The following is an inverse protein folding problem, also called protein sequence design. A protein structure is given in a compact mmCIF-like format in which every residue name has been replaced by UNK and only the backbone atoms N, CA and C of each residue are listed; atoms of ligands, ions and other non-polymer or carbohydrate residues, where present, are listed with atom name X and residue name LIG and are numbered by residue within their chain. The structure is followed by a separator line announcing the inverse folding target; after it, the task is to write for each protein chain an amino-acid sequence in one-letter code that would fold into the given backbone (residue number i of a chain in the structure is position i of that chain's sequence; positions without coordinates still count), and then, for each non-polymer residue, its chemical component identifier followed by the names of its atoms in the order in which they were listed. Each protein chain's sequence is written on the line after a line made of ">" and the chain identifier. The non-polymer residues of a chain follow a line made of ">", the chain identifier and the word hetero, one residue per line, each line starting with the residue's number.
data_IF_030900065506
#
_entry.id   IF_030900065506
#
_cell.length_a   1.000
_cell.length_b   1.000
_cell.length_c   1.000
_cell.angle_alpha   90.00
_cell.angle_beta   90.00
_cell.angle_gamma   90.00
#
_symmetry.space_group_name_H-M   'P 1'
#
loop_
_entity.id
_entity.type
_entity.pdbx_description
1 polymer ?
#
# COMPACT_ATOMS: atom_id res chain seq x y z
N UNK A 1 7.59 -15.34 -51.24
CA UNK A 1 6.30 -16.61 -50.65
C UNK A 1 6.27 -16.35 -49.31
N UNK A 2 7.11 -16.05 -48.47
CA UNK A 2 6.64 -15.51 -46.99
C UNK A 2 5.76 -14.49 -46.51
N UNK A 3 5.74 -13.48 -47.13
CA UNK A 3 4.88 -12.27 -47.39
C UNK A 3 3.37 -12.66 -47.38
N UNK A 4 3.77 -13.51 -48.59
CA UNK A 4 2.09 -14.22 -49.42
C UNK A 4 1.52 -15.11 -48.48
N UNK A 5 2.19 -15.85 -47.43
CA UNK A 5 1.74 -16.68 -46.47
C UNK A 5 1.54 -15.96 -45.48
N UNK A 6 2.02 -14.48 -44.99
CA UNK A 6 1.67 -13.98 -43.68
C UNK A 6 0.60 -13.27 -44.00
N UNK A 7 0.17 -12.44 -45.30
CA UNK A 7 -1.11 -11.86 -45.39
C UNK A 7 -1.97 -13.07 -45.24
N UNK A 8 -1.81 -14.13 -46.25
CA UNK A 8 -3.16 -15.21 -45.92
C UNK A 8 -3.57 -15.58 -44.30
N UNK A 9 -2.18 -15.62 -43.67
CA UNK A 9 -2.38 -15.83 -42.06
C UNK A 9 -3.00 -14.59 -41.72
N UNK A 10 -2.95 -13.29 -41.55
CA UNK A 10 -3.63 -11.81 -41.06
C UNK A 10 -4.98 -12.02 -41.81
N UNK A 11 -5.09 -12.68 -42.79
CA UNK A 11 -6.92 -12.47 -43.02
C UNK A 11 -6.75 -13.91 -42.46
N UNK A 12 -6.58 -14.88 -42.51
CA UNK A 12 -7.17 -15.92 -41.74
C UNK A 12 -7.96 -15.37 -40.09
N UNK A 13 -6.80 -14.81 -39.43
CA UNK A 13 -7.06 -14.54 -38.35
C UNK A 13 -8.28 -13.61 -37.97
N UNK A 14 -7.93 -12.34 -38.85
CA UNK A 14 -9.04 -11.35 -38.59
C UNK A 14 -10.51 -12.12 -39.08
N UNK A 15 -10.64 -13.04 -40.34
CA UNK A 15 -12.25 -13.43 -40.54
C UNK A 15 -12.43 -14.26 -39.38
N UNK A 16 -11.71 -14.96 -38.84
CA UNK A 16 -11.99 -15.48 -37.82
C UNK A 16 -11.44 -15.44 -36.06
N UNK A 17 -11.82 -13.98 -35.98
CA UNK A 17 -11.29 -13.48 -34.66
C UNK A 17 -11.90 -13.48 -33.75
N UNK A 18 -13.43 -13.72 -33.74
CA UNK A 18 -14.68 -13.94 -32.83
C UNK A 18 -14.50 -15.16 -32.78
N UNK A 19 -15.04 -16.24 -33.56
CA UNK A 19 -14.41 -17.72 -33.34
C UNK A 19 -12.99 -18.00 -32.21
N UNK A 20 -11.90 -17.29 -32.43
CA UNK A 20 -10.56 -17.38 -31.62
C UNK A 20 -11.11 -17.22 -30.54
N UNK A 21 -11.73 -15.68 -30.42
CA UNK A 21 -11.65 -15.09 -29.25
C UNK A 21 -12.67 -15.68 -28.10
N UNK A 22 -13.90 -16.46 -28.69
CA UNK A 22 -14.98 -17.43 -28.34
C UNK A 22 -14.15 -18.43 -27.48
N UNK A 23 -13.58 -19.56 -28.43
CA UNK A 23 -12.52 -20.43 -27.87
C UNK A 23 -11.64 -20.45 -26.44
N UNK A 24 -10.93 -19.10 -27.02
CA UNK A 24 -9.86 -19.22 -26.03
C UNK A 24 -10.54 -18.30 -24.87
N UNK A 25 -11.51 -17.70 -24.73
CA UNK A 25 -12.34 -17.43 -23.86
C UNK A 25 -12.78 -19.13 -22.81
N UNK A 26 -13.89 -19.99 -23.46
CA UNK A 26 -13.96 -21.39 -23.14
C UNK A 26 -12.71 -21.85 -22.53
N UNK A 27 -11.64 -21.81 -23.02
CA UNK A 27 -10.50 -22.86 -22.65
C UNK A 27 -10.20 -22.24 -21.39
N UNK A 28 -9.83 -20.44 -21.18
CA UNK A 28 -9.57 -19.91 -19.90
C UNK A 28 -10.18 -20.64 -18.78
N UNK A 29 -11.91 -20.66 -19.32
CA UNK A 29 -12.66 -20.71 -17.86
C UNK A 29 -12.73 -22.43 -17.60
N UNK A 30 -12.51 -22.93 -18.56
CA UNK A 30 -12.59 -24.85 -18.01
C UNK A 30 -10.73 -25.12 -17.57
N UNK A 31 -9.85 -24.43 -18.01
CA UNK A 31 -8.51 -24.77 -17.10
C UNK A 31 -8.34 -23.46 -16.34
N UNK A 32 -8.79 -22.94 -15.92
CA UNK A 32 -9.13 -21.83 -14.98
C UNK A 32 -7.80 -21.82 -13.46
N UNK A 33 -8.02 -22.90 -12.95
CA UNK A 33 -7.52 -23.35 -11.60
C UNK A 33 -6.04 -23.85 -12.12
N UNK A 34 -5.55 -24.75 -13.49
CA UNK A 34 -4.58 -25.07 -13.88
C UNK A 34 -4.06 -23.92 -14.28
N UNK A 35 -4.30 -22.91 -14.77
CA UNK A 35 -3.88 -21.47 -15.20
C UNK A 35 -2.94 -21.03 -13.62
N UNK A 36 -3.82 -21.06 -13.26
CA UNK A 36 -3.85 -20.17 -12.01
C UNK A 36 -2.66 -20.57 -11.03
N UNK A 37 -2.61 -21.77 -10.82
CA UNK A 37 -1.26 -23.09 -10.72
C UNK A 37 0.12 -22.56 -11.05
N UNK A 38 0.11 -22.28 -12.41
CA UNK A 38 0.93 -22.71 -13.13
C UNK A 38 2.23 -21.06 -12.86
N UNK A 39 0.85 -19.86 -13.05
CA UNK A 39 1.33 -18.69 -13.47
C UNK A 39 1.64 -18.43 -11.67
N UNK A 40 1.35 -18.88 -10.35
CA UNK A 40 1.36 -18.93 -9.14
C UNK A 40 3.11 -19.71 -9.21
N UNK A 41 3.07 -21.07 -9.63
CA UNK A 41 4.74 -21.66 -9.73
C UNK A 41 5.83 -20.68 -10.54
N UNK A 42 5.56 -20.31 -11.46
CA UNK A 42 6.19 -19.76 -12.10
C UNK A 42 6.58 -18.59 -11.56
N UNK A 43 5.75 -17.58 -10.86
CA UNK A 43 6.37 -16.48 -10.28
C UNK A 43 6.65 -16.61 -8.76
N UNK A 44 6.72 -17.82 -8.07
CA UNK A 44 7.19 -18.21 -7.01
C UNK A 44 8.79 -18.26 -7.66
N UNK A 45 9.02 -19.09 -8.63
CA UNK A 45 10.76 -19.57 -9.23
C UNK A 45 11.16 -18.31 -9.85
N UNK A 46 10.52 -17.37 -10.43
CA UNK A 46 10.84 -16.44 -11.13
C UNK A 46 10.84 -15.00 -9.91
N UNK A 47 10.11 -14.90 -9.31
CA UNK A 47 10.22 -13.71 -8.23
C UNK A 47 10.70 -12.73 -8.03
N UNK A 48 12.26 -12.32 -8.05
CA UNK A 48 13.16 -11.08 -8.08
C UNK A 48 13.28 -11.16 -9.30
N UNK A 49 13.17 -11.42 -10.63
CA UNK A 49 13.00 -11.35 -12.43
C UNK A 49 11.77 -10.20 -12.13
N UNK A 50 10.82 -11.06 -11.84
CA UNK A 50 9.72 -10.27 -12.23
C UNK A 50 9.27 -9.46 -11.14
N UNK A 51 9.92 -9.16 -10.04
CA UNK A 51 9.33 -8.08 -9.38
C UNK A 51 10.31 -7.21 -9.72
N UNK A 52 11.13 -7.12 -10.03
CA UNK A 52 12.53 -6.46 -10.86
C UNK A 52 12.05 -5.83 -12.03
N UNK A 53 11.78 -6.62 -13.03
CA UNK A 53 10.84 -6.07 -14.46
C UNK A 53 9.82 -4.91 -13.96
N UNK A 54 8.79 -5.45 -12.94
CA UNK A 54 7.67 -4.42 -12.85
C UNK A 54 7.94 -3.41 -12.28
N UNK A 55 8.99 -3.31 -11.18
CA UNK A 55 9.41 -1.86 -10.90
C UNK A 55 10.45 -1.27 -11.48
N UNK A 56 10.52 -1.83 -12.56
CA UNK A 56 11.33 -0.70 -13.31
C UNK A 56 10.24 0.02 -14.16
N UNK A 57 9.49 -1.19 -14.86
CA UNK A 57 8.15 -0.82 -15.51
C UNK A 57 7.70 0.41 -15.13
N UNK A 58 7.17 0.22 -13.62
CA UNK A 58 6.48 1.57 -12.96
C UNK A 58 7.30 3.07 -12.49
N UNK A 59 8.44 2.63 -12.67
CA UNK A 59 9.74 3.67 -12.89
C UNK A 59 9.60 4.43 -13.61
N UNK A 60 9.64 3.68 -14.48
CA UNK A 60 9.63 3.87 -16.51
C UNK A 60 8.36 4.72 -16.45
N UNK A 61 7.80 4.29 -16.38
CA UNK A 61 5.98 5.01 -17.19
C UNK A 61 5.57 5.99 -15.79
N UNK A 62 5.83 5.97 -14.97
CA UNK A 62 5.37 6.45 -13.77
C UNK A 62 4.82 8.01 -13.95
N UNK A 63 5.71 8.96 -15.08
CA UNK A 63 4.60 10.28 -15.50
C UNK A 63 3.63 9.85 -16.23
N UNK A 64 3.63 9.51 -17.37
CA UNK A 64 2.91 8.37 -18.12
C UNK A 64 1.69 8.48 -17.47
N UNK A 65 1.45 7.57 -16.53
CA UNK A 65 1.06 6.72 -15.57
C UNK A 65 -0.35 8.43 -14.60
N UNK A 66 0.54 9.25 -14.14
CA UNK A 66 0.04 10.09 -13.57
C UNK A 66 -0.16 11.21 -14.24
N UNK A 67 -0.11 11.50 -15.51
CA UNK A 67 -0.62 12.37 -16.70
C UNK A 67 -1.91 11.60 -16.50
N UNK A 68 -2.27 10.58 -17.05
CA UNK A 68 -3.59 9.48 -17.65
C UNK A 68 -4.30 9.83 -16.33
N UNK A 69 -3.67 9.39 -15.28
CA UNK A 69 -4.88 9.53 -13.82
C UNK A 69 -5.36 10.92 -13.23
N UNK A 70 -4.74 12.22 -13.82
CA UNK A 70 -4.85 13.25 -14.17
C UNK A 70 -5.99 13.79 -14.75
N UNK A 71 -5.23 13.42 -15.99
CA UNK A 71 -6.55 13.54 -17.20
C UNK A 71 -7.75 12.85 -17.10
N UNK A 72 -8.10 12.13 -16.37
CA UNK A 72 -8.44 11.18 -16.43
C UNK A 72 -9.99 11.43 -15.27
N UNK A 73 -9.10 11.76 -14.18
CA UNK A 73 -10.43 12.82 -12.91
C UNK A 73 -10.50 14.31 -13.30
N UNK A 74 -9.83 14.76 -14.53
CA UNK A 74 -10.44 16.03 -14.96
C UNK A 74 -11.57 15.85 -15.97
N UNK A 75 -11.56 14.74 -16.06
CA UNK A 75 -12.65 14.49 -17.40
C UNK A 75 -14.02 13.87 -16.66
N UNK A 76 -13.49 13.14 -15.37
CA UNK A 76 -14.36 12.65 -14.41
C UNK A 76 -14.50 12.84 -12.97
N UNK A 77 -15.20 14.32 -12.75
CA UNK A 77 -14.75 14.99 -11.50
C UNK A 77 -15.94 14.58 -10.56
N UNK A 78 -16.60 13.48 -11.11
CA UNK A 78 -17.95 12.28 -9.86
C UNK A 78 -17.14 11.58 -9.52
N UNK A 79 -16.44 10.75 -10.51
CA UNK A 79 -15.38 9.53 -9.80
C UNK A 79 -13.97 9.94 -9.09
N UNK A 80 -13.83 11.53 -9.30
CA UNK A 80 -12.39 11.91 -8.25
C UNK A 80 -13.52 12.14 -6.88
N UNK A 81 -14.68 12.60 -6.45
CA UNK A 81 -15.49 13.25 -5.34
C UNK A 81 -15.41 11.65 -5.00
N UNK A 82 -16.34 10.38 -5.37
CA UNK A 82 -16.30 9.18 -4.87
C UNK A 82 -14.57 8.15 -4.40
N UNK A 83 -14.08 8.63 -5.09
CA UNK A 83 -12.70 8.10 -4.46
C UNK A 83 -12.03 8.92 -3.80
N UNK A 84 -12.00 10.14 -3.19
CA UNK A 84 -12.08 11.76 -1.80
C UNK A 84 -13.09 10.71 -1.32
N UNK A 85 -13.82 10.03 -1.36
CA UNK A 85 -15.00 10.05 -0.37
C UNK A 85 -14.16 8.61 0.15
N UNK A 86 -14.36 7.59 -0.63
CA UNK A 86 -13.68 6.51 -0.70
C UNK A 86 -12.56 6.24 0.77
N UNK A 87 -11.61 7.62 0.38
CA UNK A 87 -10.43 7.90 1.01
C UNK A 87 -10.99 8.21 1.97
N UNK A 88 -11.40 8.91 2.66
CA UNK A 88 -11.96 9.85 3.95
C UNK A 88 -12.64 8.58 4.63
N UNK A 89 -13.47 7.15 3.88
CA UNK A 89 -13.89 6.55 5.15
C UNK A 89 -12.99 5.70 5.71
N UNK A 90 -12.07 5.11 4.75
CA UNK A 90 -11.20 4.24 4.84
C UNK A 90 -10.52 4.78 5.93
N UNK A 91 -10.21 5.86 6.21
CA UNK A 91 -8.78 6.99 6.81
C UNK A 91 -10.21 6.94 8.32
N UNK A 92 -11.14 7.20 8.32
CA UNK A 92 -12.29 7.20 9.64
C UNK A 92 -12.13 5.56 10.27
N UNK A 93 -12.25 4.72 9.33
CA UNK A 93 -12.24 2.89 9.70
C UNK A 93 -10.80 2.87 10.31
N UNK A 94 -9.52 3.31 9.75
CA UNK A 94 -8.47 2.94 10.16
C UNK A 94 -7.79 3.86 10.87
N UNK A 95 -8.37 4.52 12.04
CA UNK A 95 -7.20 5.93 12.71
C UNK A 95 -6.11 5.44 13.22
N UNK A 96 -6.42 4.13 13.94
CA UNK A 96 -5.19 3.43 15.09
C UNK A 96 -4.05 3.33 13.77
N UNK A 97 -4.54 2.16 12.54
CA UNK A 97 -3.44 1.91 11.59
C UNK A 97 -2.75 2.84 11.14
N UNK A 98 -3.56 4.07 10.89
CA UNK A 98 -2.58 5.41 10.50
C UNK A 98 -1.93 5.77 11.31
N UNK A 99 -2.19 6.51 12.62
CA UNK A 99 -1.26 6.87 13.72
C UNK A 99 -0.08 6.13 13.67
N UNK A 100 -0.42 4.91 14.03
CA UNK A 100 0.64 3.58 13.94
C UNK A 100 1.46 3.73 12.99
N UNK A 101 1.57 3.97 11.79
CA UNK A 101 2.28 3.96 10.46
C UNK A 101 2.93 5.69 10.52
N UNK A 102 2.35 6.74 10.75
CA UNK A 102 2.49 8.05 10.83
C UNK A 102 3.67 8.26 11.81
N UNK A 103 3.54 7.71 12.63
CA UNK A 103 4.52 7.99 14.25
C UNK A 103 5.53 7.48 13.98
N UNK A 104 5.54 5.62 13.86
CA UNK A 104 6.90 4.82 13.26
C UNK A 104 7.53 5.63 12.14
N UNK A 105 6.82 6.61 10.57
CA UNK A 105 7.67 7.07 10.15
C UNK A 105 8.72 7.99 10.56
N UNK A 106 7.69 9.13 11.66
CA UNK A 106 8.40 10.21 12.37
C UNK A 106 9.24 9.88 13.11
N UNK A 107 9.18 8.75 14.11
CA UNK A 107 10.10 8.24 15.00
C UNK A 107 11.35 7.49 14.27
N UNK A 108 11.50 7.15 13.34
CA UNK A 108 12.60 6.40 12.51
C UNK A 108 13.18 7.60 11.75
N UNK A 109 12.52 8.52 11.30
CA UNK A 109 13.17 10.13 10.89
C UNK A 109 14.22 10.67 11.88
N UNK A 110 13.10 11.13 12.77
CA UNK A 110 14.39 11.26 13.79
C UNK A 110 15.25 10.33 14.90
N UNK A 111 15.50 8.80 14.37
CA UNK A 111 16.55 8.30 14.93
C UNK A 111 16.08 7.70 15.97
N UNK A 112 14.69 8.24 16.32
CA UNK A 112 14.27 7.55 18.04
C UNK A 112 13.43 6.52 18.40
N UNK A 113 13.36 5.73 16.94
CA UNK A 113 13.21 4.14 16.82
C UNK A 113 14.41 3.23 16.28
N UNK A 114 15.19 2.77 17.44
CA UNK A 114 16.10 2.03 17.36
C UNK A 114 15.92 0.90 16.45
N UNK A 115 17.11 0.20 16.02
CA UNK A 115 16.56 -1.17 14.89
C UNK A 115 16.27 -2.94 16.11
N UNK A 116 16.36 -2.26 17.05
CA UNK A 116 16.15 -3.65 18.08
C UNK A 116 14.48 -2.95 18.57
N UNK A 117 13.86 -1.88 18.48
CA UNK A 117 12.62 -1.80 18.74
C UNK A 117 11.46 -3.31 18.65
N UNK A 118 10.21 -3.66 18.75
CA UNK A 118 9.55 -4.71 18.82
C UNK A 118 8.17 -3.92 18.56
N UNK A 119 8.33 -3.82 16.91
CA UNK A 119 7.42 -3.29 16.41
C UNK A 119 6.03 -3.80 16.43
N UNK A 120 6.08 -5.16 16.22
CA UNK A 120 4.85 -5.80 16.53
C UNK A 120 4.01 -5.34 17.68
N UNK A 121 4.67 -4.80 18.61
CA UNK A 121 4.55 -4.83 19.89
C UNK A 121 3.92 -3.86 19.94
N UNK A 122 4.70 -2.64 19.57
CA UNK A 122 4.64 -1.12 19.60
C UNK A 122 2.87 -1.04 18.60
N UNK A 123 2.75 -1.84 17.55
CA UNK A 123 1.41 -1.93 16.39
C UNK A 123 0.92 -1.90 17.34
N UNK A 124 0.76 -3.31 18.45
CA UNK A 124 -0.69 -3.31 19.37
C UNK A 124 -0.81 -2.56 20.00
N UNK A 125 0.01 -1.78 20.28
CA UNK A 125 -0.42 -0.38 21.78
C UNK A 125 -1.20 0.01 20.86
N UNK A 126 -0.90 0.73 19.91
CA UNK A 126 -1.87 1.93 18.51
C UNK A 126 -3.05 1.08 18.23
N UNK A 127 -2.60 -0.43 18.22
CA UNK A 127 -4.43 -0.69 17.32
C UNK A 127 -5.46 -0.79 18.88
N UNK A 128 -4.73 -1.13 19.92
CA UNK A 128 -5.52 -0.99 21.21
C UNK A 128 -6.10 0.15 21.38
N UNK A 129 -5.10 1.36 20.95
CA UNK A 129 -6.22 2.57 21.47
C UNK A 129 -7.41 2.94 21.82
N UNK A 130 -8.04 3.17 22.63
CA UNK A 130 -9.69 3.64 22.51
C UNK A 130 -9.62 5.01 21.93
N UNK A 131 -11.22 5.12 21.64
CA UNK A 131 -11.63 6.27 21.12
C UNK A 131 -11.20 7.63 22.34
N UNK A 132 -11.38 8.54 22.35
CA UNK A 132 -10.68 9.74 23.18
C UNK A 132 -9.55 9.13 23.93
N UNK A 133 -9.13 8.34 23.90
CA UNK A 133 -7.28 8.34 24.18
C UNK A 133 -6.17 8.50 22.75
N UNK A 134 -5.03 8.81 23.47
CA UNK A 134 -3.67 8.67 23.04
C UNK A 134 -2.63 7.86 23.48
N UNK A 135 -1.86 7.16 22.30
CA UNK A 135 -0.68 6.77 22.87
C UNK A 135 0.35 7.83 22.63
N UNK A 136 1.18 7.68 24.04
CA UNK A 136 1.77 9.06 24.24
C UNK A 136 3.28 8.26 24.64
N UNK A 137 4.42 9.01 24.88
CA UNK A 137 5.76 8.37 25.25
C UNK A 137 5.42 8.95 27.07
N UNK A 138 6.06 7.56 27.93
CA UNK A 138 6.17 8.52 29.04
C UNK A 138 7.24 9.24 29.45
N UNK A 139 8.53 8.99 28.48
CA UNK A 139 9.31 9.76 28.55
C UNK A 139 9.17 10.44 27.07
N UNK A 140 9.43 11.88 27.05
CA UNK A 140 9.15 12.22 25.52
C UNK A 140 10.21 12.26 24.83
N UNK A 141 10.06 12.24 23.40
CA UNK A 141 11.06 12.27 22.47
C UNK A 141 12.37 13.42 22.08
N UNK A 142 11.67 14.14 22.82
CA UNK A 142 11.98 16.20 22.60
C UNK A 142 11.92 16.37 23.74
N UNK A 143 12.48 16.96 24.86
CA UNK A 143 12.35 17.39 26.00
C UNK A 143 13.84 18.22 26.11
N UNK A 144 13.82 19.57 26.71
CA UNK A 144 15.21 20.08 27.19
C UNK A 144 16.44 19.03 28.01
N UNK A 145 15.55 18.42 28.67
CA UNK A 145 16.71 17.67 29.57
C UNK A 145 17.08 16.18 29.66
N UNK A 146 15.80 15.40 28.60
CA UNK A 146 15.43 13.84 28.49
C UNK A 146 15.27 14.00 27.24
N UNK A 147 15.72 12.51 26.34
CA UNK A 147 15.33 12.13 24.99
C UNK A 147 15.03 10.46 25.13
N UNK A 148 13.92 9.99 24.95
CA UNK A 148 13.12 8.74 25.28
C UNK A 148 13.59 8.20 23.84
N UNK A 149 12.89 6.59 24.13
CA UNK A 149 13.29 6.46 22.49
C UNK A 149 11.44 5.80 22.21
N UNK A 150 11.69 5.43 20.99
CA UNK A 150 10.31 4.74 20.42
C UNK A 150 10.20 3.38 20.32
N UNK A 151 10.16 3.41 21.82
CA UNK A 151 9.96 1.68 22.16
C UNK A 151 8.73 1.29 22.67
N UNK A 152 8.36 0.13 22.81
CA UNK A 152 6.66 -0.71 23.53
C UNK A 152 6.73 -0.32 24.89
N UNK A 153 7.91 -0.39 25.67
CA UNK A 153 7.55 -0.26 27.42
C UNK A 153 7.67 1.30 27.25
N UNK A 154 8.24 1.88 26.58
CA UNK A 154 7.89 3.90 26.54
C UNK A 154 6.67 4.57 26.18
N UNK A 155 5.47 3.98 25.92
CA UNK A 155 5.03 3.92 25.36
C UNK A 155 3.46 3.81 26.40
N UNK A 156 2.15 4.66 26.78
CA UNK A 156 1.34 4.37 27.54
C UNK A 156 0.26 5.20 26.55
N UNK A 157 -1.19 4.46 27.20
CA UNK A 157 -2.09 4.89 26.50
C UNK A 157 -3.29 5.95 27.96
N UNK A 158 -3.07 6.95 27.60
CA UNK A 158 -3.53 7.61 28.11
C UNK A 158 -5.17 8.31 27.97
N UNK A 159 -5.58 9.10 28.68
CA UNK A 159 -6.95 10.59 28.04
C UNK A 159 -6.13 11.36 27.17
N UNK A 160 -6.86 11.75 25.90
CA UNK A 160 -6.52 12.60 25.10
C UNK A 160 -6.37 13.91 25.69
N UNK A 161 -7.08 14.29 26.47
CA UNK A 161 -6.85 15.80 27.55
C UNK A 161 -5.96 15.71 28.59
N UNK A 162 -5.28 14.45 29.14
CA UNK A 162 -4.23 14.25 30.11
C UNK A 162 -2.72 14.64 29.00
N UNK A 163 -2.98 14.00 27.76
CA UNK A 163 -1.86 13.81 26.75
C UNK A 163 -1.69 15.69 26.67
N UNK A 164 -2.41 15.94 26.20
CA UNK A 164 -2.29 17.45 25.48
C UNK A 164 -2.01 18.52 26.61
N UNK A 165 -2.23 18.38 28.57
CA UNK A 165 -1.55 19.05 29.41
C UNK A 165 -0.42 18.49 29.72
N UNK A 166 0.02 17.52 29.33
CA UNK A 166 1.45 16.75 29.19
C UNK A 166 2.45 17.37 28.52
N UNK A 167 1.86 17.49 27.27
CA UNK A 167 2.79 17.46 26.03
C UNK A 167 3.84 17.17 26.13
N UNK A 168 5.30 17.67 26.08
CA UNK A 168 6.47 17.46 26.27
C UNK A 168 7.24 17.25 27.53
N UNK A 169 6.66 17.80 28.76
CA UNK A 169 7.00 17.48 29.90
C UNK A 169 7.04 16.09 30.41
N UNK A 170 8.16 16.07 30.99
CA UNK A 170 8.93 14.82 31.83
C UNK A 170 8.18 15.07 33.19
N UNK A 171 7.58 14.32 34.02
CA UNK A 171 7.43 14.35 35.92
C UNK A 171 7.92 12.86 35.69
N UNK A 172 9.61 13.06 35.93
CA UNK A 172 10.41 11.99 36.75
C UNK A 172 9.79 12.15 38.02
#
# INVERSE_FOLDING_TARGET
>A
NKEKIKQKLKDYYINNLTVIKQKAKKYRKENLERIKKSQNEYYHKNKELVDSKSRQYQKNNREKQNAYKKRYYELNPLEKEKAKQRIKNWKLKNKNKLNFYTRNYQTRKMRACPNWANLEKIKEIYLNCPNGFHVDHITPLKNKNICGLHVHYNLQIIPAKENLKKSNKFNG
#
